data_IF_099506454658
#
_entry.id   IF_099506454658
#
_cell.length_a   1.000
_cell.length_b   1.000
_cell.length_c   1.000
_cell.angle_alpha   90.00
_cell.angle_beta   90.00
_cell.angle_gamma   90.00
#
_symmetry.space_group_name_H-M   'P 1'
#
loop_
_entity.id
_entity.type
_entity.pdbx_description
1 polymer ?
#
# COMPACT_ATOMS: atom_id res chain seq x y z
N UNK A 1 4.05 14.01 -22.78
CA UNK A 1 3.67 14.85 -21.21
C UNK A 1 3.38 16.16 -22.02
N UNK A 2 2.21 16.95 -21.14
CA UNK A 2 1.85 17.86 -21.32
C UNK A 2 2.85 19.49 -21.05
N UNK A 3 3.56 19.30 -19.46
CA UNK A 3 4.42 20.10 -19.40
C UNK A 3 6.23 19.30 -19.46
N UNK A 4 7.28 19.44 -19.90
CA UNK A 4 8.60 18.93 -19.22
C UNK A 4 8.44 18.44 -18.25
N UNK A 5 8.58 17.52 -17.11
CA UNK A 5 8.81 16.71 -15.86
C UNK A 5 10.04 18.18 -15.45
N UNK A 6 9.72 17.91 -14.30
CA UNK A 6 10.91 18.66 -13.18
C UNK A 6 12.24 17.34 -13.33
N UNK A 7 13.54 17.43 -13.41
CA UNK A 7 13.84 16.29 -13.06
C UNK A 7 14.81 17.06 -11.63
N UNK A 8 14.64 16.16 -10.37
CA UNK A 8 15.36 16.47 -9.28
C UNK A 8 17.16 16.06 -9.47
N UNK A 9 17.99 17.30 -8.66
CA UNK A 9 19.00 17.36 -8.58
C UNK A 9 19.87 16.61 -7.25
N UNK A 10 20.50 15.40 -7.58
CA UNK A 10 20.59 14.61 -6.66
C UNK A 10 21.81 14.29 -6.31
N UNK A 11 22.27 14.66 -4.93
CA UNK A 11 23.57 14.83 -4.55
C UNK A 11 24.61 13.34 -4.96
N UNK A 12 25.88 13.70 -5.16
CA UNK A 12 26.86 12.73 -5.50
C UNK A 12 26.90 11.90 -4.32
N UNK A 13 26.65 10.08 -4.49
CA UNK A 13 26.59 9.37 -3.56
C UNK A 13 25.08 9.13 -3.16
N UNK A 14 24.27 9.30 -3.61
CA UNK A 14 22.79 9.36 -3.36
C UNK A 14 22.19 8.39 -3.50
N UNK A 15 21.39 7.74 -3.24
CA UNK A 15 20.45 6.42 -2.97
C UNK A 15 19.05 6.61 -3.27
N UNK A 16 18.51 5.62 -4.65
CA UNK A 16 17.55 6.18 -5.45
C UNK A 16 16.70 5.03 -5.05
N UNK A 17 15.52 5.23 -4.68
CA UNK A 17 14.42 3.59 -4.56
C UNK A 17 13.62 4.96 -5.72
N UNK A 18 13.13 3.98 -6.52
CA UNK A 18 11.93 4.17 -7.56
C UNK A 18 10.70 3.02 -7.43
N UNK A 19 9.71 3.61 -7.35
CA UNK A 19 8.42 2.85 -7.00
C UNK A 19 7.74 3.13 -8.25
N UNK A 20 6.38 2.45 -8.59
CA UNK A 20 5.93 2.69 -9.96
C UNK A 20 4.38 2.09 -9.59
N UNK A 21 3.53 2.52 -10.06
CA UNK A 21 2.29 2.08 -9.75
C UNK A 21 1.34 2.12 -10.69
N UNK A 22 0.14 1.31 -11.21
CA UNK A 22 -0.30 0.96 -12.28
C UNK A 22 -1.84 0.80 -11.55
N UNK A 23 -3.30 1.39 -12.02
CA UNK A 23 -4.50 1.41 -11.97
C UNK A 23 -5.40 0.01 -12.74
N UNK A 24 -4.49 -0.45 -13.46
CA UNK A 24 -4.79 -1.50 -14.57
C UNK A 24 -4.43 -2.73 -14.38
N UNK A 25 -4.50 -3.97 -14.99
CA UNK A 25 -4.32 -5.38 -14.83
C UNK A 25 -2.77 -5.64 -14.16
N UNK A 26 -1.81 -5.37 -15.51
CA UNK A 26 -0.34 -5.40 -15.01
C UNK A 26 0.36 -4.44 -15.88
N UNK A 27 1.73 -4.38 -14.62
CA UNK A 27 2.56 -2.95 -15.09
C UNK A 27 3.60 -3.43 -15.52
N UNK A 28 4.24 -3.86 -17.08
CA UNK A 28 5.52 -4.38 -17.01
C UNK A 28 6.82 -2.76 -17.30
N UNK A 29 7.80 -3.15 -16.88
CA UNK A 29 8.80 -2.39 -16.53
C UNK A 29 9.32 -2.42 -18.51
N UNK A 30 9.40 -1.18 -19.44
CA UNK A 30 10.27 -1.25 -20.20
C UNK A 30 11.65 -0.30 -20.40
N UNK A 31 12.37 -1.06 -21.21
CA UNK A 31 13.71 -0.36 -21.52
C UNK A 31 14.96 -1.24 -21.74
N UNK A 32 15.95 -1.13 -21.77
CA UNK A 32 17.09 -1.80 -22.28
C UNK A 32 17.49 -3.25 -20.96
N UNK A 33 17.82 -4.31 -21.03
CA UNK A 33 17.78 -4.96 -20.02
C UNK A 33 18.75 -4.76 -19.39
N UNK A 34 20.26 -3.88 -20.22
CA UNK A 34 21.16 -3.59 -19.47
C UNK A 34 20.70 -2.07 -17.92
N UNK A 35 19.77 -0.89 -18.53
CA UNK A 35 19.06 -0.43 -17.87
C UNK A 35 18.24 -0.41 -16.60
N UNK A 36 17.88 -1.97 -16.71
CA UNK A 36 16.83 -2.57 -15.79
C UNK A 36 17.95 -2.70 -14.68
N UNK A 37 18.70 -3.62 -15.28
CA UNK A 37 19.35 -4.54 -14.35
C UNK A 37 20.14 -3.37 -13.83
N UNK A 38 20.68 -2.39 -14.48
CA UNK A 38 21.47 -1.16 -13.81
C UNK A 38 20.78 -0.65 -12.53
N UNK A 39 19.70 -0.20 -12.78
CA UNK A 39 18.63 0.73 -11.91
C UNK A 39 18.29 -0.52 -10.66
N UNK A 40 18.24 -1.84 -10.74
CA UNK A 40 18.14 -3.30 -10.00
C UNK A 40 16.50 -3.33 -9.78
N UNK A 41 16.25 -3.24 -11.38
CA UNK A 41 14.60 -3.14 -11.35
C UNK A 41 14.51 -4.90 -10.71
N UNK A 42 13.08 -4.86 -10.47
CA UNK A 42 12.20 -5.88 -9.98
C UNK A 42 10.63 -5.42 -10.28
N UNK A 43 10.49 -6.49 -10.83
CA UNK A 43 8.66 -6.29 -11.36
C UNK A 43 8.15 -7.39 -11.37
N UNK A 44 8.49 -8.61 -10.45
CA UNK A 44 8.09 -9.99 -10.24
C UNK A 44 9.03 -10.73 -10.29
N UNK A 45 8.83 -11.90 -10.66
CA UNK A 45 9.71 -13.44 -10.26
C UNK A 45 9.35 -14.15 -12.09
N UNK A 46 10.43 -14.37 -12.72
CA UNK A 46 10.83 -15.68 -13.57
C UNK A 46 9.58 -14.97 -15.09
N UNK A 47 9.29 -13.79 -15.49
CA UNK A 47 8.62 -13.51 -16.30
C UNK A 47 6.53 -13.78 -15.65
N UNK A 48 6.65 -13.57 -14.02
CA UNK A 48 5.29 -13.50 -13.56
C UNK A 48 5.58 -11.90 -12.81
N UNK A 49 4.71 -10.96 -13.43
CA UNK A 49 5.05 -9.82 -12.59
C UNK A 49 3.95 -9.53 -11.29
N UNK A 50 4.56 -8.65 -10.89
CA UNK A 50 3.27 -8.70 -9.51
C UNK A 50 1.98 -8.24 -9.90
N UNK A 51 2.06 -7.06 -10.99
CA UNK A 51 0.93 -6.61 -11.43
C UNK A 51 0.66 -5.74 -11.26
N UNK A 52 0.05 -4.63 -10.56
CA UNK A 52 -0.20 -3.07 -11.12
C UNK A 52 1.23 -2.60 -10.26
N UNK A 53 2.51 -3.00 -9.73
CA UNK A 53 3.60 -2.51 -8.81
C UNK A 53 5.01 -2.95 -9.34
N UNK A 54 5.90 -2.19 -9.92
CA UNK A 54 7.27 -2.55 -9.73
C UNK A 54 8.16 -1.64 -8.84
N UNK A 55 9.56 -2.14 -8.71
CA UNK A 55 10.87 -0.91 -8.28
C UNK A 55 11.85 -0.92 -8.95
N UNK A 56 12.64 -0.02 -8.49
CA UNK A 56 13.79 0.03 -9.20
C UNK A 56 14.92 0.75 -7.72
N UNK A 57 15.59 -0.13 -7.08
CA UNK A 57 16.68 0.36 -6.32
C UNK A 57 15.97 0.02 -4.99
N UNK A 58 14.97 0.24 -4.61
CA UNK A 58 13.94 -0.03 -3.71
C UNK A 58 15.16 -0.83 -2.22
N UNK A 59 15.42 -2.16 -2.22
CA UNK A 59 15.78 -2.53 -1.07
C UNK A 59 17.32 -2.19 -0.65
N UNK A 60 17.96 -1.34 -1.83
CA UNK A 60 19.15 -0.58 -1.73
C UNK A 60 18.96 1.00 -0.61
N UNK A 61 17.87 1.27 -1.16
CA UNK A 61 17.10 2.58 -0.32
C UNK A 61 16.76 2.02 0.78
N UNK A 62 15.82 1.49 0.94
CA UNK A 62 15.37 0.65 2.37
C UNK A 62 16.98 0.37 3.18
N UNK A 63 17.62 -0.31 2.56
CA UNK A 63 18.79 -0.62 3.67
C UNK A 63 19.87 0.77 3.97
N UNK A 64 19.88 1.54 3.01
CA UNK A 64 20.76 3.24 3.54
C UNK A 64 19.73 3.58 4.61
N UNK A 65 18.47 3.50 4.18
CA UNK A 65 17.70 4.04 5.49
C UNK A 65 17.84 3.97 6.51
N UNK A 66 17.11 2.22 6.74
CA UNK A 66 17.75 2.48 8.27
C UNK A 66 18.84 2.22 8.93
N UNK A 67 20.12 2.12 8.03
CA UNK A 67 21.80 2.45 8.38
C UNK A 67 21.75 3.75 9.01
N UNK A 68 20.66 4.64 8.26
CA UNK A 68 20.98 6.12 8.76
C UNK A 68 19.92 6.19 9.78
N UNK A 69 18.89 5.83 10.18
CA UNK A 69 18.26 5.21 11.18
C UNK A 69 18.62 4.98 12.55
N UNK A 70 19.83 4.07 12.08
CA UNK A 70 20.83 3.42 13.50
C UNK A 70 21.97 4.31 13.95
N UNK A 71 22.02 4.90 13.27
CA UNK A 71 23.37 5.71 12.84
C UNK A 71 22.85 7.03 13.44
N UNK A 72 21.45 7.11 13.68
CA UNK A 72 20.88 8.24 14.13
C UNK A 72 20.99 9.60 13.58
N UNK A 73 21.32 9.46 12.26
CA UNK A 73 21.16 10.58 10.44
C UNK A 73 19.84 10.53 10.32
N UNK A 74 18.88 9.47 10.10
CA UNK A 74 17.50 9.73 9.61
C UNK A 74 16.75 9.51 10.99
N UNK A 75 15.88 10.06 11.42
CA UNK A 75 14.62 10.07 12.41
C UNK A 75 13.30 9.74 11.76
N UNK A 76 12.70 8.52 11.91
CA UNK A 76 11.68 8.50 11.71
C UNK A 76 10.38 9.43 13.10
N UNK A 77 8.96 9.92 12.31
CA UNK A 77 8.47 10.18 13.19
C UNK A 77 7.59 9.05 14.03
N UNK A 78 7.02 9.24 15.07
CA UNK A 78 6.53 8.20 15.23
C UNK A 78 5.32 8.15 15.49
N UNK A 79 3.99 6.93 15.21
CA UNK A 79 2.89 6.82 14.79
C UNK A 79 2.26 8.02 16.15
N UNK A 80 1.65 8.61 15.16
CA UNK A 80 0.40 9.58 16.26
C UNK A 80 -0.26 8.99 17.35
N UNK A 81 -1.34 9.91 18.07
CA UNK A 81 -2.28 9.53 18.76
C UNK A 81 -3.82 10.13 17.40
N UNK A 82 -4.74 8.60 17.40
CA UNK A 82 -5.80 9.57 16.86
C UNK A 82 -6.97 9.95 17.47
N UNK A 83 -7.92 10.39 17.05
CA UNK A 83 -8.91 11.16 17.94
C UNK A 83 -9.95 9.98 18.86
N UNK A 84 -9.57 9.22 18.46
CA UNK A 84 -9.86 7.88 19.36
C UNK A 84 -9.36 7.41 20.83
N UNK A 85 -8.07 8.45 20.64
CA UNK A 85 -6.94 7.90 21.30
C UNK A 85 -6.40 6.81 21.50
N UNK A 86 -6.60 6.37 20.12
CA UNK A 86 -5.63 4.70 19.63
C UNK A 86 -4.75 5.54 19.36
N UNK A 87 -3.44 4.25 19.18
CA UNK A 87 -2.15 4.81 17.81
C UNK A 87 -2.81 5.12 16.35
N UNK A 88 -2.35 6.26 15.49
CA UNK A 88 -2.99 6.30 14.49
C UNK A 88 -2.41 4.76 13.48
N UNK A 89 -3.03 4.78 12.47
CA UNK A 89 -2.95 3.47 11.74
C UNK A 89 -1.73 3.38 10.46
N UNK A 90 -0.92 2.21 10.10
CA UNK A 90 0.25 2.96 9.41
C UNK A 90 -0.35 1.77 8.12
N UNK A 91 0.62 1.30 6.99
CA UNK A 91 0.38 0.84 6.10
C UNK A 91 0.96 -0.42 6.51
N UNK A 92 1.33 -1.04 7.79
CA UNK A 92 0.97 -2.46 8.47
C UNK A 92 -0.18 -2.66 9.65
N UNK A 93 -1.07 -1.64 9.33
CA UNK A 93 -2.58 -1.65 10.27
C UNK A 93 -3.51 -2.37 9.50
N UNK A 94 -4.07 -3.72 10.20
CA UNK A 94 -5.00 -4.79 9.83
C UNK A 94 -6.54 -3.53 9.68
N UNK A 95 -6.58 -2.38 10.41
CA UNK A 95 -7.75 -1.75 9.03
C UNK A 95 -7.62 -0.59 8.26
N UNK A 96 -6.22 -1.04 7.82
CA UNK A 96 -6.02 -0.28 6.49
C UNK A 96 -6.05 -0.96 5.50
N UNK A 97 -4.98 -2.30 5.47
CA UNK A 97 -4.67 -2.93 4.72
C UNK A 97 -5.82 -4.30 3.51
N UNK A 98 -5.82 -4.48 2.59
CA UNK A 98 -6.46 -5.17 1.89
C UNK A 98 -5.91 -6.41 1.41
N UNK A 99 -6.39 -7.22 0.42
CA UNK A 99 -5.85 -8.53 -0.11
C UNK A 99 -4.42 -8.16 -0.27
N UNK A 100 -3.75 -7.57 -0.85
CA UNK A 100 -2.57 -6.90 -1.81
C UNK A 100 -1.56 -5.47 -1.15
N UNK A 101 -1.68 -5.82 0.53
CA UNK A 101 -1.25 -4.69 1.25
C UNK A 101 0.21 -3.78 0.57
N UNK A 102 0.44 -2.89 0.95
CA UNK A 102 1.85 -1.95 0.26
C UNK A 102 1.75 -2.39 -0.50
N UNK A 103 1.19 -1.70 -1.69
CA UNK A 103 0.84 -2.01 -2.67
C UNK A 103 0.90 0.03 -3.07
N UNK A 104 1.31 -0.11 -3.48
CA UNK A 104 0.67 1.22 -4.99
C UNK A 104 1.69 2.42 -4.71
N UNK A 105 1.53 3.59 -4.81
CA UNK A 105 2.14 4.93 -4.67
C UNK A 105 0.99 6.31 -4.22
N UNK A 106 1.72 6.96 -3.34
CA UNK A 106 0.91 8.26 -2.84
C UNK A 106 1.17 9.06 -4.65
N UNK A 107 1.87 9.28 -5.38
CA UNK A 107 2.01 9.96 -6.05
C UNK A 107 0.79 10.27 -6.85
N UNK A 108 0.76 11.69 -7.43
CA UNK A 108 -0.51 12.14 -8.43
C UNK A 108 -0.23 12.69 -9.71
N UNK A 109 -0.50 12.47 -11.16
CA UNK A 109 -0.28 13.48 -12.21
C UNK A 109 -1.17 14.08 -12.70
N UNK A 110 -1.31 15.06 -12.92
CA UNK A 110 -2.19 16.17 -13.99
C UNK A 110 -2.55 15.53 -15.34
N UNK A 111 -3.89 15.17 -15.82
CA UNK A 111 -4.34 15.25 -16.98
C UNK A 111 -4.86 16.56 -17.79
N UNK A 112 -4.58 16.26 -19.11
CA UNK A 112 -5.21 17.68 -19.59
C UNK A 112 -6.38 16.68 -20.69
N UNK A 113 -7.05 17.83 -21.18
CA UNK A 113 -7.86 17.23 -22.21
C UNK A 113 -7.68 16.47 -22.90
N UNK A 114 -6.34 16.50 -23.93
CA UNK A 114 -5.81 15.80 -25.14
C UNK A 114 -5.27 14.68 -24.52
N UNK A 115 -5.21 14.16 -23.47
CA UNK A 115 -5.05 12.92 -22.98
C UNK A 115 -3.08 13.38 -22.28
N UNK A 116 -3.13 14.38 -22.41
CA UNK A 116 -1.17 14.36 -21.50
C UNK A 116 -1.41 14.24 -20.45
N UNK A 117 -0.12 14.15 -20.19
CA UNK A 117 0.37 14.06 -18.44
C UNK A 117 1.31 15.11 -18.31
N UNK A 118 1.29 15.36 -16.82
CA UNK A 118 2.24 16.15 -16.06
C UNK A 118 2.44 16.00 -14.34
N UNK A 119 3.57 16.30 -14.32
CA UNK A 119 3.75 16.00 -12.82
C UNK A 119 2.44 17.21 -12.08
N UNK A 120 2.05 16.66 -10.77
CA UNK A 120 0.72 17.02 -10.03
C UNK A 120 1.81 18.03 -9.06
N UNK A 121 2.76 19.14 -9.55
CA UNK A 121 3.59 20.33 -9.01
C UNK A 121 2.18 21.99 -8.65
N UNK A 122 2.47 22.52 -8.42
CA UNK A 122 1.63 23.65 -7.65
C UNK A 122 2.11 24.49 -9.03
N UNK A 123 2.78 24.68 -9.56
CA UNK A 123 3.23 25.24 -10.62
C UNK A 123 2.58 24.95 -11.59
N UNK A 124 2.23 23.61 -12.08
CA UNK A 124 1.53 22.99 -13.39
C UNK A 124 0.37 23.16 -13.18
N UNK A 125 -0.56 23.09 -12.09
CA UNK A 125 -1.48 22.87 -11.57
C UNK A 125 -2.34 24.61 -11.97
N UNK A 126 -1.78 25.46 -12.01
CA UNK A 126 -1.76 26.61 -12.41
C UNK A 126 -1.13 27.35 -13.66
N UNK A 127 -1.06 26.34 -14.73
CA UNK A 127 -0.76 26.42 -16.10
C UNK A 127 -1.06 25.78 -16.78
N UNK A 128 -1.79 24.75 -16.38
CA UNK A 128 -2.87 23.87 -17.03
C UNK A 128 -4.63 23.95 -16.58
N UNK A 129 -4.93 24.50 -18.15
CA UNK A 129 -6.39 24.35 -18.12
C UNK A 129 -7.22 23.42 -17.72
N UNK A 130 -7.38 23.77 -16.09
CA UNK A 130 -8.73 22.59 -15.57
C UNK A 130 -8.22 21.24 -15.75
N UNK A 131 -7.11 20.81 -15.13
CA UNK A 131 -6.17 19.62 -15.42
C UNK A 131 -7.19 18.90 -14.29
N UNK A 132 -7.54 17.23 -15.13
CA UNK A 132 -7.81 16.37 -14.28
C UNK A 132 -6.75 15.80 -13.38
N UNK A 133 -7.06 15.34 -12.07
CA UNK A 133 -5.64 14.92 -11.39
C UNK A 133 -6.37 13.54 -10.96
N UNK A 134 -5.32 12.78 -11.94
CA UNK A 134 -4.73 10.86 -11.99
C UNK A 134 -4.56 10.77 -10.57
N UNK A 135 -4.82 9.88 -10.19
CA UNK A 135 -4.15 9.29 -8.34
C UNK A 135 -4.51 7.85 -9.00
N UNK A 136 -3.71 7.25 -7.79
CA UNK A 136 -3.12 5.69 -8.09
C UNK A 136 -4.50 4.95 -6.70
N UNK A 137 -5.44 3.92 -6.58
CA UNK A 137 -5.51 3.16 -5.75
C UNK A 137 -4.44 2.31 -5.14
N UNK A 138 -4.41 2.83 -4.08
CA UNK A 138 -3.28 2.24 -3.21
C UNK A 138 -3.56 2.46 -1.41
N UNK A 139 -2.64 1.60 -0.85
CA UNK A 139 -2.81 1.35 0.89
C UNK A 139 -2.40 3.15 1.12
N UNK A 140 -1.00 3.31 0.94
CA UNK A 140 -0.43 4.19 0.61
C UNK A 140 -1.24 5.62 0.96
N UNK A 141 -1.69 5.90 -0.41
CA UNK A 141 -2.51 6.64 -0.59
C UNK A 141 -3.93 6.90 0.08
N UNK A 142 -4.27 5.95 0.43
CA UNK A 142 -5.88 5.23 1.09
C UNK A 142 -5.65 6.05 2.78
N UNK A 143 -4.73 5.78 3.22
CA UNK A 143 -3.96 6.34 4.58
C UNK A 143 -3.31 7.92 4.88
N UNK A 144 -2.80 8.39 3.47
CA UNK A 144 -2.55 9.55 3.42
C UNK A 144 -3.49 10.67 3.53
N UNK A 145 -3.81 10.38 2.47
CA UNK A 145 -5.06 11.29 1.90
C UNK A 145 -6.42 11.34 2.32
N UNK A 146 -6.54 9.92 2.78
CA UNK A 146 -8.22 9.72 3.82
C UNK A 146 -8.11 9.11 4.69
N UNK A 147 -7.40 8.49 5.67
CA UNK A 147 -7.54 7.68 6.90
C UNK A 147 -7.08 8.85 7.67
N UNK A 148 -5.74 9.01 7.55
CA UNK A 148 -5.21 10.36 8.55
C UNK A 148 -6.01 11.55 8.99
N UNK A 149 -6.48 11.82 7.75
CA UNK A 149 -7.31 13.20 8.26
C UNK A 149 -8.49 13.14 9.35
N UNK A 150 -9.50 11.72 9.02
CA UNK A 150 -10.62 11.59 9.14
C UNK A 150 -9.96 11.79 10.67
N UNK A 151 -8.95 10.79 11.31
CA UNK A 151 -8.73 10.22 12.38
C UNK A 151 -7.52 11.20 13.27
N UNK A 152 -7.31 11.98 12.43
CA UNK A 152 -6.91 13.33 13.02
C UNK A 152 -5.09 13.24 13.23
N UNK A 153 -4.83 12.26 12.30
CA UNK A 153 -3.53 11.66 12.26
C UNK A 153 -2.65 12.71 11.57
N UNK A 154 -1.19 12.73 11.45
CA UNK A 154 -0.24 13.64 10.35
C UNK A 154 0.27 11.85 9.93
N UNK A 155 0.28 12.48 8.29
CA UNK A 155 1.23 11.73 7.21
C UNK A 155 2.49 11.77 7.74
N UNK A 156 3.84 11.46 7.46
CA UNK A 156 5.21 11.26 7.61
C UNK A 156 5.44 11.62 6.03
N UNK A 157 6.24 13.03 6.37
CA UNK A 157 6.20 13.85 5.20
C UNK A 157 8.05 14.35 4.86
N UNK A 158 7.90 14.09 3.52
CA UNK A 158 9.43 14.97 3.17
C UNK A 158 9.32 15.92 1.68
N UNK A 159 10.48 16.73 1.91
CA UNK A 159 10.73 17.57 0.75
C UNK A 159 10.44 17.00 -0.83
N UNK A 160 9.70 17.37 -1.40
CA UNK A 160 9.81 17.52 -2.68
C UNK A 160 10.29 18.70 -3.15
N UNK A 161 11.58 17.77 -3.97
CA UNK A 161 12.42 18.07 -4.51
C UNK A 161 12.06 18.46 -6.33
N UNK A 162 10.77 18.22 -6.66
CA UNK A 162 10.55 18.90 -8.05
C UNK A 162 9.13 19.66 -7.83
N UNK A 163 8.75 20.00 -6.08
CA UNK A 163 7.40 20.89 -6.27
C UNK A 163 8.27 21.81 -4.93
N UNK A 164 9.29 22.56 -5.22
CA UNK A 164 9.68 23.42 -4.36
C UNK A 164 10.27 23.36 -2.87
N UNK A 165 10.18 21.90 -2.35
CA UNK A 165 10.46 21.37 -1.14
C UNK A 165 9.21 21.54 -0.28
N UNK A 166 8.13 21.62 -1.32
CA UNK A 166 6.75 21.02 -0.50
C UNK A 166 6.19 19.49 0.26
N UNK A 167 6.42 19.91 1.36
CA UNK A 167 6.16 18.21 2.07
C UNK A 167 4.72 17.83 1.30
N UNK A 168 5.68 16.11 0.73
CA UNK A 168 4.92 15.23 0.34
C UNK A 168 5.01 13.86 0.56
N UNK A 169 4.34 13.19 0.42
CA UNK A 169 4.49 11.42 1.00
C UNK A 169 4.51 11.02 0.14
N UNK A 170 5.23 9.57 0.17
CA UNK A 170 5.89 8.41 -0.44
C UNK A 170 5.53 6.90 0.06
N UNK A 171 5.49 6.46 -0.93
CA UNK A 171 5.24 4.52 -0.74
C UNK A 171 6.54 4.33 0.70
N UNK A 172 7.61 4.70 0.53
CA UNK A 172 8.41 4.52 1.25
C UNK A 172 8.77 4.93 3.03
N UNK A 173 8.05 6.62 2.77
CA UNK A 173 8.20 7.05 4.35
C UNK A 173 7.42 6.09 4.76
N UNK A 174 5.99 5.89 4.30
CA UNK A 174 4.98 4.91 5.22
C UNK A 174 5.52 3.57 5.34
N UNK A 175 6.26 3.01 4.50
CA UNK A 175 6.80 1.77 5.38
C UNK A 175 8.05 1.90 6.07
N UNK A 176 8.54 2.71 6.13
CA UNK A 176 9.94 3.01 7.17
C UNK A 176 9.17 3.87 8.63
N UNK A 177 7.89 3.92 8.39
CA UNK A 177 6.97 4.94 9.66
C UNK A 177 6.65 3.54 10.08
N UNK A 178 5.59 2.84 9.23
CA UNK A 178 4.97 1.22 9.95
C UNK A 178 5.82 0.40 10.62
N UNK A 179 7.45 0.22 9.51
CA UNK A 179 8.58 -0.64 10.08
C UNK A 179 8.93 -0.36 11.67
N UNK A 180 8.84 1.14 11.80
CA UNK A 180 9.60 1.88 12.90
C UNK A 180 8.27 1.89 14.19
N UNK A 181 7.19 1.76 14.22
CA UNK A 181 6.26 2.47 14.77
C UNK A 181 5.06 1.53 15.16
N UNK A 182 4.65 0.30 14.07
CA UNK A 182 3.33 -0.55 14.03
C UNK A 182 3.81 -1.99 15.14
N UNK A 183 2.89 -2.06 15.69
CA UNK A 183 2.95 -2.98 17.33
C UNK A 183 2.21 -4.15 16.39
N UNK A 184 1.91 -5.51 17.00
CA UNK A 184 1.20 -6.26 16.95
C UNK A 184 -0.04 -6.18 17.03
N UNK A 185 -1.17 -6.58 16.07
CA UNK A 185 -0.48 -7.47 14.77
C UNK A 185 -0.34 -6.66 13.76
N UNK A 186 0.98 -7.18 13.41
CA UNK A 186 1.83 -6.44 12.25
C UNK A 186 1.23 -7.21 11.03
N UNK A 187 0.50 -6.52 9.70
CA UNK A 187 0.38 -7.11 8.45
C UNK A 187 1.74 -7.25 7.56
N UNK A 188 1.99 -8.31 7.24
CA UNK A 188 3.04 -8.34 6.02
C UNK A 188 2.57 -9.20 5.46
N UNK A 189 2.77 -8.73 4.11
CA UNK A 189 2.27 -9.44 2.61
C UNK A 189 2.65 -10.80 2.50
N UNK A 190 0.86 -11.77 3.07
CA UNK A 190 0.99 -12.73 3.15
C UNK A 190 1.22 -13.61 1.95
N UNK A 191 1.85 -15.39 2.37
CA UNK A 191 2.18 -15.88 1.30
C UNK A 191 1.19 -15.85 0.10
N UNK A 192 0.07 -15.55 -0.04
CA UNK A 192 -1.41 -15.93 -0.51
C UNK A 192 -2.07 -14.62 -0.95
N UNK A 193 -0.92 -13.64 -1.23
CA UNK A 193 -1.31 -12.07 -1.84
C UNK A 193 -1.46 -12.63 -2.87
N UNK A 194 -2.20 -12.52 -3.48
CA UNK A 194 -2.31 -12.09 -5.38
C UNK A 194 -1.47 -11.65 -5.88
N UNK A 195 -0.59 -10.00 -5.68
CA UNK A 195 0.81 -9.83 -6.46
C UNK A 195 1.96 -10.91 -6.11
N UNK A 196 1.79 -11.60 -4.89
CA UNK A 196 3.00 -12.45 -4.98
C UNK A 196 2.84 -14.27 -5.76
N UNK A 197 1.64 -14.40 -5.84
CA UNK A 197 1.82 -15.85 -6.23
C UNK A 197 2.50 -16.27 -7.94
N UNK A 198 2.72 -17.44 -8.31
CA UNK A 198 3.10 -17.86 -9.49
C UNK A 198 2.04 -18.60 -9.98
N UNK A 199 1.57 -18.50 -11.03
CA UNK A 199 0.45 -19.57 -11.91
C UNK A 199 -0.68 -19.83 -10.66
N UNK A 200 -0.69 -18.68 -9.99
CA UNK A 200 -2.07 -18.75 -8.75
C UNK A 200 -1.30 -19.75 -7.67
N UNK A 201 -0.04 -19.75 -7.51
CA UNK A 201 0.12 -20.75 -6.18
C UNK A 201 1.20 -19.85 -5.01
N UNK A 202 1.25 -19.93 -4.20
CA UNK A 202 1.75 -19.31 -3.53
C UNK A 202 3.62 -19.53 -3.78
N UNK A 203 4.69 -17.98 -3.68
CA UNK A 203 5.86 -18.62 -4.20
C UNK A 203 6.64 -17.69 -3.08
N UNK A 204 7.13 -17.91 -2.29
CA UNK A 204 8.08 -18.06 -1.33
C UNK A 204 8.97 -16.74 -1.80
N UNK A 205 9.67 -16.96 -2.61
CA UNK A 205 10.82 -16.19 -3.63
C UNK A 205 9.86 -14.91 -4.18
N UNK A 206 9.44 -14.98 -4.76
CA UNK A 206 8.28 -14.22 -5.18
C UNK A 206 8.00 -12.81 -4.56
N UNK A 207 7.33 -13.19 -3.23
CA UNK A 207 6.69 -12.68 -1.92
C UNK A 207 8.12 -12.05 -1.54
N UNK A 208 8.97 -12.81 -1.48
CA UNK A 208 10.39 -12.22 -0.69
C UNK A 208 10.68 -11.11 -1.54
N UNK A 209 10.64 -10.97 -2.50
CA UNK A 209 10.88 -10.18 -3.45
C UNK A 209 10.16 -8.98 -3.10
N UNK A 210 8.82 -8.95 -3.32
CA UNK A 210 7.94 -8.14 -2.83
C UNK A 210 8.03 -7.58 -1.79
N UNK A 211 8.53 -8.14 -0.72
CA UNK A 211 8.77 -7.82 0.55
C UNK A 211 9.78 -6.46 0.78
N UNK A 212 10.95 -7.39 0.25
CA UNK A 212 12.24 -6.10 0.01
C UNK A 212 11.69 -5.14 -0.53
N UNK A 213 10.84 -4.76 -1.81
CA UNK A 213 10.66 -3.54 -2.24
C UNK A 213 9.67 -2.97 -1.74
N UNK A 214 9.38 -3.16 -0.50
CA UNK A 214 8.80 -2.49 0.84
C UNK A 214 9.12 -2.75 2.30
N UNK A 215 10.29 -2.58 2.44
CA UNK A 215 11.11 -2.50 3.35
C UNK A 215 10.45 -3.86 4.73
N UNK A 216 9.67 -4.97 4.45
CA UNK A 216 9.46 -6.02 4.89
C UNK A 216 10.64 -6.88 5.16
N UNK A 217 10.34 -8.08 6.46
CA UNK A 217 11.32 -8.92 6.89
C UNK A 217 10.61 -9.99 5.38
N UNK A 218 12.21 -10.68 5.00
CA UNK A 218 11.43 -11.92 4.66
C UNK A 218 10.75 -13.40 4.86
N UNK A 219 9.51 -13.96 4.22
CA UNK A 219 8.82 -14.66 4.92
C UNK A 219 9.58 -15.60 5.68
N UNK A 220 9.03 -15.56 7.18
CA UNK A 220 9.35 -16.76 7.77
C UNK A 220 8.43 -17.73 7.99
N UNK A 221 8.84 -18.83 7.14
CA UNK A 221 7.84 -20.50 6.64
C UNK A 221 7.34 -20.73 7.88
N UNK A 222 7.67 -20.70 8.88
CA UNK A 222 7.27 -21.37 10.03
C UNK A 222 5.97 -20.79 10.74
N UNK A 223 6.11 -18.93 10.69
CA UNK A 223 4.65 -18.37 11.06
C UNK A 223 3.91 -17.91 10.06
N UNK A 224 4.85 -17.13 9.28
CA UNK A 224 3.69 -16.59 7.60
C UNK A 224 2.66 -17.59 7.33
N UNK A 225 1.43 -17.09 7.75
CA UNK A 225 0.52 -17.96 6.86
C UNK A 225 -0.77 -16.73 6.69
N UNK A 226 -1.48 -16.92 5.49
CA UNK A 226 -2.97 -16.40 4.92
C UNK A 226 -3.40 -16.29 5.85
N UNK A 227 -3.98 -17.74 6.54
CA UNK A 227 -4.44 -17.85 7.42
C UNK A 227 -4.92 -17.33 8.66
N UNK A 228 -3.56 -17.00 9.20
CA UNK A 228 -3.35 -15.63 10.36
C UNK A 228 -3.34 -14.39 9.81
N UNK A 229 -3.36 -14.36 8.45
CA UNK A 229 -3.78 -12.82 8.11
C UNK A 229 -5.06 -12.59 8.26
N UNK A 230 -5.99 -13.50 7.71
CA UNK A 230 -7.33 -13.51 7.38
C UNK A 230 -8.08 -13.23 8.15
N UNK A 231 -7.45 -13.75 9.84
CA UNK A 231 -7.61 -14.32 11.13
C UNK A 231 -7.88 -12.16 11.82
N UNK A 232 -6.14 -11.63 11.29
CA UNK A 232 -5.69 -10.28 12.05
C UNK A 232 -6.95 -9.27 11.07
N UNK A 233 -7.32 -9.42 9.55
CA UNK A 233 -8.14 -8.68 9.03
C UNK A 233 -9.46 -8.73 9.80
N UNK A 234 -10.00 -9.62 10.08
CA UNK A 234 -11.58 -10.13 10.41
C UNK A 234 -11.58 -9.02 12.28
N UNK A 235 -10.67 -9.63 12.80
CA UNK A 235 -10.65 -8.91 14.28
C UNK A 235 -9.94 -7.31 14.22
N UNK A 236 -8.70 -7.25 13.99
CA UNK A 236 -8.25 -6.33 13.83
C UNK A 236 -8.89 -4.77 12.81
N UNK A 237 -9.08 -5.39 12.38
CA UNK A 237 -10.34 -4.24 10.99
C UNK A 237 -11.47 -4.00 11.36
N UNK A 238 -12.32 -4.82 11.57
CA UNK A 238 -13.69 -4.91 12.34
C UNK A 238 -13.82 -3.92 13.47
N UNK A 239 -12.70 -4.38 14.54
CA UNK A 239 -13.17 -3.34 15.69
C UNK A 239 -12.48 -1.98 15.25
N UNK A 240 -11.51 -1.94 14.74
CA UNK A 240 -11.29 -0.59 14.10
C UNK A 240 -11.90 0.17 13.61
N UNK A 241 -12.74 -0.44 12.54
CA UNK A 241 -14.03 0.35 12.07
C UNK A 241 -15.33 0.70 12.85
N UNK A 242 -15.43 -0.52 13.46
CA UNK A 242 -16.46 -0.36 14.85
C UNK A 242 -15.93 0.75 15.60
N UNK A 243 -14.32 1.20 16.07
CA UNK A 243 -14.38 1.87 16.91
C UNK A 243 -14.31 3.29 16.27
N UNK A 244 -14.08 3.62 14.99
CA UNK A 244 -14.22 4.82 14.12
C UNK A 244 -14.93 5.16 13.66
N UNK A 245 -16.23 4.16 13.99
CA UNK A 245 -17.58 4.65 12.97
C UNK A 245 -17.89 5.97 12.90
N UNK A 246 -18.02 7.06 13.99
CA UNK A 246 -18.19 8.13 13.58
C UNK A 246 -17.63 8.87 12.82
N UNK A 247 -16.55 9.05 12.93
CA UNK A 247 -15.26 9.84 12.53
C UNK A 247 -14.99 9.55 10.68
N UNK A 248 -15.14 8.10 10.87
CA UNK A 248 -15.14 7.68 9.07
C UNK A 248 -16.44 8.08 8.45
N UNK A 249 -17.63 7.39 9.00
CA UNK A 249 -18.73 7.99 8.14
C UNK A 249 -18.68 9.56 7.56
N UNK A 250 -18.50 10.58 8.60
CA UNK A 250 -18.24 11.75 8.41
C UNK A 250 -17.06 12.27 6.81
N UNK A 251 -16.28 11.29 6.50
CA UNK A 251 -15.04 11.38 5.90
C UNK A 251 -15.27 11.25 4.72
N UNK A 252 -14.56 11.12 4.02
CA UNK A 252 -14.73 11.67 1.94
C UNK A 252 -13.91 10.24 1.96
N UNK A 253 -14.15 9.49 0.87
CA UNK A 253 -13.10 8.05 0.55
C UNK A 253 -12.70 8.78 -0.63
N UNK A 254 -12.27 7.99 -1.42
CA UNK A 254 -11.48 7.75 -2.43
C UNK A 254 -12.80 7.61 -3.54
N UNK A 255 -13.82 7.18 -3.68
CA UNK A 255 -14.82 6.64 -4.42
C UNK A 255 -15.44 8.26 -3.97
N UNK A 256 -16.26 8.65 -5.13
CA UNK A 256 -16.60 10.41 -5.33
C UNK A 256 -18.11 9.88 -4.42
N UNK A 257 -18.96 10.59 -3.93
CA UNK A 257 -19.90 10.18 -2.76
C UNK A 257 -19.68 9.37 -2.24
N UNK A 258 -18.88 8.48 -1.45
CA UNK A 258 -18.49 7.19 -0.68
C UNK A 258 -17.97 7.72 0.00
N UNK A 259 -18.75 7.58 1.42
CA UNK A 259 -18.15 7.70 2.75
C UNK A 259 -17.41 6.75 3.18
N UNK A 260 -16.29 7.29 3.61
CA UNK A 260 -14.89 6.57 4.05
C UNK A 260 -15.28 5.08 4.60
N UNK A 261 -16.19 5.29 5.90
CA UNK A 261 -16.41 4.09 6.50
C UNK A 261 -16.83 2.85 5.54
N UNK A 262 -18.12 3.37 4.35
CA UNK A 262 -18.14 2.13 3.64
C UNK A 262 -17.29 1.99 2.30
N UNK A 263 -16.72 2.65 2.17
CA UNK A 263 -15.09 2.21 1.52
C UNK A 263 -14.63 1.28 1.94
N UNK A 264 -13.82 1.45 3.15
CA UNK A 264 -12.95 1.17 3.92
C UNK A 264 -13.84 -0.93 4.61
N UNK A 265 -15.32 -0.62 4.30
CA UNK A 265 -16.07 -1.76 4.93
C UNK A 265 -16.20 -2.80 3.87
N UNK A 266 -16.30 -2.24 2.69
CA UNK A 266 -16.44 -2.80 1.32
C UNK A 266 -15.23 -3.63 1.06
N UNK A 267 -13.96 -2.79 1.23
CA UNK A 267 -12.69 -2.99 0.79
C UNK A 267 -12.43 -4.13 1.85
N UNK A 268 -12.85 -4.15 3.45
CA UNK A 268 -12.36 -5.37 3.96
C UNK A 268 -13.18 -6.89 3.71
N UNK A 269 -14.42 -6.47 3.38
CA UNK A 269 -15.80 -7.41 2.80
C UNK A 269 -14.59 -7.93 1.46
N UNK A 270 -14.66 -7.42 0.39
CA UNK A 270 -13.29 -7.87 -0.29
C UNK A 270 -12.73 -8.38 -0.54
N UNK A 271 -11.76 -7.89 0.53
CA UNK A 271 -10.26 -8.89 0.73
C UNK A 271 -10.58 -10.17 1.15
N UNK A 272 -11.65 -10.24 2.13
CA UNK A 272 -11.97 -11.38 3.06
C UNK A 272 -12.66 -12.56 2.31
N UNK A 273 -13.04 -11.93 0.88
CA UNK A 273 -13.52 -12.93 -0.26
C UNK A 273 -12.03 -13.00 -1.30
N UNK A 274 -11.26 -12.19 -1.33
CA UNK A 274 -10.54 -12.61 -2.54
C UNK A 274 -9.26 -13.41 -2.18
N UNK A 275 -9.08 -13.42 -0.71
CA UNK A 275 -7.85 -14.36 -0.16
C UNK A 275 -8.49 -15.19 0.27
N UNK A 276 -9.44 -15.60 0.06
CA UNK A 276 -10.29 -17.13 0.35
C UNK A 276 -10.80 -17.38 2.05
N UNK A 277 -11.20 -16.22 2.26
CA UNK A 277 -11.30 -16.03 4.51
C UNK A 277 -12.23 -16.73 4.70
N UNK A 278 -13.83 -16.91 3.59
CA UNK A 278 -15.20 -17.07 4.33
C UNK A 278 -15.88 -18.39 3.35
N UNK A 279 -15.16 -18.76 2.65
CA UNK A 279 -15.23 -20.42 2.21
C UNK A 279 -14.24 -21.27 1.67
N UNK A 280 -14.79 -22.40 2.09
CA UNK A 280 -13.82 -23.77 1.36
C UNK A 280 -14.10 -23.92 -0.79
N UNK A 281 -14.44 -23.66 -1.00
CA UNK A 281 -14.19 -23.86 -2.56
C UNK A 281 -14.71 -21.95 -3.20
N UNK A 282 -14.60 -21.17 -3.21
CA UNK A 282 -14.68 -19.66 -3.87
C UNK A 282 -12.94 -18.65 -3.59
N UNK A 283 -12.56 -19.42 -4.50
CA UNK A 283 -11.92 -18.63 -5.70
C UNK A 283 -11.26 -19.50 -7.01
N UNK A 284 -11.12 -18.93 -8.14
CA UNK A 284 -9.95 -19.54 -8.63
C UNK A 284 -8.78 -19.18 -8.20
N UNK A 285 -7.97 -19.19 -7.13
CA UNK A 285 -6.87 -18.76 -6.18
C UNK A 285 -6.49 -20.19 -5.77
N UNK A 286 -5.72 -20.87 -6.48
CA UNK A 286 -4.86 -22.07 -6.19
C UNK A 286 -4.26 -21.88 -4.64
N UNK A 287 -4.09 -20.36 -3.86
CA UNK A 287 -3.32 -19.80 -2.57
C UNK A 287 -4.53 -21.33 -0.88
N UNK A 288 -5.25 -21.01 -1.76
CA UNK A 288 -6.27 -21.78 -0.61
C UNK A 288 -6.22 -23.56 -0.80
N UNK A 289 -5.18 -24.09 -0.94
CA UNK A 289 -4.56 -25.30 -0.74
C UNK A 289 -4.87 -26.18 0.43
N UNK A 290 -4.98 -25.66 1.68
CA UNK A 290 -5.51 -26.37 2.98
C UNK A 290 -6.89 -25.76 2.76
N UNK A 291 -8.08 -26.93 3.29
CA UNK A 291 -9.52 -26.68 3.56
C UNK A 291 -9.23 -25.33 4.70
N UNK A 292 -9.94 -24.40 4.99
CA UNK A 292 -10.29 -23.35 5.92
C UNK A 292 -10.98 -24.33 6.90
N UNK A 293 -10.31 -23.66 8.59
CA UNK A 293 -11.39 -24.66 9.39
C UNK A 293 -12.38 -24.09 9.54
N UNK A 294 -13.54 -25.10 9.85
CA UNK A 294 -14.83 -23.95 10.02
C UNK A 294 -15.38 -23.36 11.15
N UNK A 295 -14.67 -23.20 11.79
CA UNK A 295 -14.55 -22.26 13.22
C UNK A 295 -13.64 -20.43 12.11
N UNK A 296 -12.86 -21.16 11.58
CA UNK A 296 -12.43 -19.65 10.71
C UNK A 296 -13.60 -19.38 9.54
N UNK A 297 -14.19 -20.31 8.88
CA UNK A 297 -15.38 -20.20 8.21
C UNK A 297 -16.58 -19.47 8.80
N UNK A 298 -17.43 -20.21 10.11
CA UNK A 298 -18.15 -19.02 10.79
C UNK A 298 -17.65 -17.97 11.32
N UNK A 299 -17.29 -17.71 11.81
CA UNK A 299 -16.48 -16.34 12.35
C UNK A 299 -16.35 -15.19 11.26
N UNK A 300 -15.65 -15.58 10.17
CA UNK A 300 -15.39 -14.93 8.81
C UNK A 300 -17.00 -14.33 8.26
N UNK A 301 -17.89 -15.57 8.38
CA UNK A 301 -19.64 -15.11 7.74
C UNK A 301 -20.01 -13.77 9.52
N UNK A 302 -20.08 -14.13 10.01
CA UNK A 302 -20.29 -13.27 11.08
C UNK A 302 -19.49 -12.11 11.04
N UNK A 303 -18.19 -11.54 10.64
CA UNK A 303 -17.43 -10.93 9.74
C UNK A 303 -18.36 -9.86 9.03
N UNK A 304 -18.93 -10.87 8.17
CA UNK A 304 -19.14 -10.38 6.75
C UNK A 304 -20.79 -9.43 7.37
N UNK A 305 -21.66 -9.89 8.05
CA UNK A 305 -23.01 -9.98 8.57
C UNK A 305 -22.45 -8.54 8.95
N UNK A 306 -22.02 -8.23 10.21
CA UNK A 306 -21.42 -7.09 11.02
C UNK A 306 -20.98 -6.50 10.42
N UNK A 307 -20.07 -6.20 9.41
CA UNK A 307 -19.82 -5.35 7.96
C UNK A 307 -21.08 -4.56 7.64
N UNK A 308 -22.08 -5.54 7.05
CA UNK A 308 -23.45 -5.03 6.32
C UNK A 308 -24.34 -4.00 6.89
N UNK A 309 -24.42 -4.61 8.37
CA UNK A 309 -24.53 -3.75 9.53
C UNK A 309 -24.01 -2.45 9.55
N UNK A 310 -22.62 -1.89 9.60
CA UNK A 310 -22.21 -1.47 9.24
C UNK A 310 -21.66 -0.16 8.29
N UNK A 311 -22.40 -0.43 7.15
CA UNK A 311 -22.28 0.13 5.97
C UNK A 311 -22.95 0.94 5.91
#
# INVERSE_FOLDING_TARGET
SAVPPVVPALPRGAVVGLWFGFNGDTLTLGGSPAALKAGRCVNGLGGSPFGQVAFCGAQTFFDAANKAVQAGKLRIPPLGRAKDGRPCPSVRDFSLVDQDQSDNVTTTYLATRDGRTAQATAANARTLRKPATLANGSDNRLLDAFVDPALGCTPFTAPDATDGGRPTTSLALNELQAAAGQRAPVALVPPGDPMTLVDGKPSPAKTNLYRAGVDQPPLDRRTASTRAYCRSLRTAGLDRLTTDRRLLRAAPSPDDGVALLKFLTDRLRGSLQQLGCTHPAASRHPAAAAEPDPADQAAASDTVRTLETLG
#
